data_IF_105485118088
#
_entry.id   IF_105485118088
#
_cell.length_a   1.000
_cell.length_b   1.000
_cell.length_c   1.000
_cell.angle_alpha   90.00
_cell.angle_beta   90.00
_cell.angle_gamma   90.00
#
_symmetry.space_group_name_H-M   'P 1'
#
loop_
_entity.id
_entity.type
_entity.pdbx_description
1 polymer ?
#
# COMPACT_ATOMS: atom_id res chain seq x y z
N UNK A 1 -2.63 -0.47 15.48
CA UNK A 1 -2.20 -0.36 13.92
C UNK A 1 -1.00 -1.25 13.06
N UNK A 2 -1.94 -2.06 11.85
CA UNK A 2 -0.78 -2.50 11.57
C UNK A 2 0.52 -1.36 10.58
N UNK A 3 1.64 -1.96 10.84
CA UNK A 3 2.68 -0.95 10.25
C UNK A 3 2.84 -1.14 8.81
N UNK A 4 3.53 -0.22 8.16
CA UNK A 4 3.57 -0.27 6.51
C UNK A 4 4.85 -1.29 6.22
N UNK A 5 4.63 -2.03 5.28
CA UNK A 5 5.29 -2.95 5.25
C UNK A 5 5.39 -2.96 3.34
N UNK A 6 7.05 -2.89 3.06
CA UNK A 6 6.82 -2.67 1.68
C UNK A 6 8.32 -3.64 0.95
N UNK A 7 7.80 -4.42 0.19
CA UNK A 7 8.98 -5.41 -0.48
C UNK A 7 9.20 -6.14 0.55
N UNK A 8 8.65 -7.22 1.24
CA UNK A 8 9.27 -8.45 2.03
C UNK A 8 9.28 -9.49 1.49
N UNK A 9 10.56 -10.51 0.86
CA UNK A 9 10.20 -11.57 0.61
C UNK A 9 9.77 -12.83 1.76
N UNK A 10 9.25 -13.28 1.53
CA UNK A 10 8.77 -14.19 2.82
C UNK A 10 9.78 -15.28 3.54
N UNK A 11 10.92 -15.05 3.07
CA UNK A 11 11.97 -15.94 3.59
C UNK A 11 12.83 -14.86 4.28
N UNK A 12 12.07 -13.75 4.36
CA UNK A 12 12.90 -12.86 5.64
C UNK A 12 12.52 -12.71 6.81
N UNK A 13 11.55 -13.41 6.36
CA UNK A 13 10.36 -13.39 8.03
C UNK A 13 10.62 -14.71 8.84
N UNK A 14 10.90 -14.52 10.35
CA UNK A 14 11.09 -15.54 10.99
C UNK A 14 10.30 -16.27 11.48
N UNK A 15 10.20 -17.23 11.99
CA UNK A 15 9.20 -18.56 12.08
C UNK A 15 9.21 -18.63 13.61
N UNK A 16 7.64 -18.38 13.92
CA UNK A 16 6.84 -19.05 15.24
C UNK A 16 6.33 -20.12 15.05
N UNK A 17 6.16 -20.49 16.25
CA UNK A 17 4.45 -21.72 16.47
C UNK A 17 3.41 -21.20 16.18
N UNK A 18 2.92 -21.61 14.94
CA UNK A 18 1.45 -21.63 14.53
C UNK A 18 0.47 -20.88 15.91
N UNK A 19 -0.46 -19.60 15.95
CA UNK A 19 -1.16 -19.57 16.67
C UNK A 19 -2.92 -20.11 16.32
N UNK A 20 -3.11 -21.40 16.34
CA UNK A 20 -4.26 -22.07 16.01
C UNK A 20 -4.79 -22.97 16.77
N UNK A 21 -5.53 -21.70 17.66
CA UNK A 21 -6.26 -22.43 18.96
C UNK A 21 -7.49 -23.67 18.96
N UNK A 22 -7.22 -24.62 19.49
CA UNK A 22 -8.28 -25.84 19.26
C UNK A 22 -7.96 -26.80 18.46
N UNK A 23 -6.86 -26.87 17.53
CA UNK A 23 -6.56 -27.68 16.77
C UNK A 23 -5.68 -28.40 17.20
N UNK A 24 -5.42 -29.70 16.79
CA UNK A 24 -4.06 -30.43 16.79
C UNK A 24 -3.37 -30.99 16.08
N UNK A 25 -2.52 -31.12 15.41
CA UNK A 25 -0.67 -30.99 15.10
C UNK A 25 0.32 -30.25 15.14
N UNK A 26 1.18 -30.24 14.28
CA UNK A 26 2.15 -28.86 14.35
C UNK A 26 2.34 -28.20 12.91
N UNK A 27 2.27 -27.20 13.08
CA UNK A 27 2.71 -25.75 12.33
C UNK A 27 3.55 -24.95 12.79
N UNK A 28 3.93 -23.58 11.64
CA UNK A 28 4.58 -22.47 12.02
C UNK A 28 4.14 -21.38 10.98
N UNK A 29 4.37 -20.58 11.52
CA UNK A 29 3.63 -19.19 10.98
C UNK A 29 5.16 -17.99 10.96
N UNK A 30 4.80 -17.16 9.76
CA UNK A 30 5.81 -16.73 9.77
C UNK A 30 4.66 -15.07 9.53
N UNK A 31 4.58 -14.07 10.49
CA UNK A 31 3.96 -12.59 10.72
C UNK A 31 4.00 -11.79 9.89
N UNK A 32 3.32 -12.17 8.58
CA UNK A 32 3.75 -10.69 7.37
C UNK A 32 3.57 -9.14 7.84
N UNK A 33 2.61 -9.28 8.53
CA UNK A 33 2.00 -8.25 9.20
C UNK A 33 1.05 -8.13 10.48
N UNK A 34 1.29 -7.66 11.58
CA UNK A 34 0.40 -7.81 12.83
C UNK A 34 -0.09 -6.11 13.51
N UNK A 35 -1.34 -6.04 13.54
CA UNK A 35 -1.54 -4.85 14.66
C UNK A 35 -1.47 -5.47 15.76
N UNK A 36 -0.84 -5.16 16.86
CA UNK A 36 -0.75 -5.06 18.22
C UNK A 36 -1.85 -4.40 18.97
N UNK A 37 -2.41 -4.06 18.84
CA UNK A 37 -3.53 -3.38 19.52
C UNK A 37 -4.91 -4.06 19.45
N UNK A 38 -5.05 -5.09 18.33
CA UNK A 38 -6.47 -5.79 17.99
C UNK A 38 -6.08 -6.82 17.80
N UNK A 39 -4.81 -7.28 17.21
CA UNK A 39 -4.33 -8.80 17.21
C UNK A 39 -4.78 -9.24 15.38
N UNK A 40 -5.06 -8.75 14.59
CA UNK A 40 -5.48 -8.21 13.35
C UNK A 40 -3.91 -8.53 12.43
N UNK A 41 -4.14 -9.37 11.69
CA UNK A 41 -2.48 -10.16 11.47
C UNK A 41 -2.54 -11.34 9.75
N UNK A 42 -1.78 -10.87 9.09
CA UNK A 42 -1.48 -11.65 7.70
C UNK A 42 -0.08 -12.37 8.36
N UNK A 43 -0.50 -13.51 7.91
CA UNK A 43 0.43 -15.15 8.03
C UNK A 43 0.55 -15.78 6.60
N UNK A 44 1.61 -16.59 6.92
CA UNK A 44 2.08 -17.56 5.73
C UNK A 44 2.02 -18.82 7.17
N UNK A 45 1.16 -19.38 7.19
CA UNK A 45 1.11 -20.87 7.95
C UNK A 45 1.98 -22.04 7.16
N UNK A 46 2.57 -23.07 7.56
CA UNK A 46 3.10 -24.02 6.92
C UNK A 46 3.00 -25.41 8.23
N UNK A 47 2.21 -26.40 7.24
CA UNK A 47 2.01 -27.66 8.19
C UNK A 47 3.21 -28.67 8.34
N UNK A 48 3.91 -29.45 9.50
CA UNK A 48 4.51 -29.91 9.57
C UNK A 48 3.72 -31.28 9.82
N UNK A 49 2.83 -31.85 10.31
CA UNK A 49 1.77 -32.95 10.33
C UNK A 49 0.58 -32.49 9.75
N UNK A 50 -0.36 -34.18 9.82
CA UNK A 50 -2.04 -33.57 9.44
C UNK A 50 -2.19 -32.61 11.11
N UNK A 51 -3.10 -31.64 10.75
CA UNK A 51 -3.60 -30.86 10.78
C UNK A 51 -5.16 -30.52 11.34
N UNK A 52 -5.56 -30.40 12.41
CA UNK A 52 -7.32 -30.23 12.45
C UNK A 52 -7.79 -29.86 13.54
N UNK A 53 -9.10 -28.96 13.50
CA UNK A 53 -9.67 -28.43 14.31
C UNK A 53 -11.13 -28.92 14.20
N UNK A 54 -11.93 -29.11 15.31
CA UNK A 54 -13.30 -29.02 14.83
C UNK A 54 -13.94 -28.07 14.84
N UNK A 55 -15.50 -28.16 14.96
CA UNK A 55 -16.42 -26.99 14.56
C UNK A 55 -16.36 -25.98 15.74
N UNK A 56 -16.72 -24.79 15.68
CA UNK A 56 -16.56 -23.52 16.94
C UNK A 56 -16.97 -22.40 16.17
N UNK A 57 -16.23 -21.46 16.71
CA UNK A 57 -17.06 -19.83 16.59
C UNK A 57 -15.23 -19.62 16.74
N UNK A 58 -14.90 -18.26 15.89
CA UNK A 58 -13.66 -17.81 15.93
C UNK A 58 -13.67 -16.25 16.21
N UNK A 59 -12.57 -15.70 17.14
CA UNK A 59 -12.28 -14.52 17.34
C UNK A 59 -12.01 -12.93 16.68
N UNK A 60 -12.13 -13.54 15.64
CA UNK A 60 -11.89 -12.46 14.47
C UNK A 60 -12.28 -12.90 13.14
N UNK A 61 -12.45 -12.13 11.73
CA UNK A 61 -12.50 -12.40 10.60
C UNK A 61 -11.78 -13.01 9.87
N UNK A 62 -11.58 -14.51 9.76
CA UNK A 62 -10.65 -15.26 9.23
C UNK A 62 -10.49 -15.91 7.70
N UNK A 63 -9.40 -15.56 7.07
CA UNK A 63 -9.39 -16.00 5.94
C UNK A 63 -8.43 -17.40 5.58
N UNK A 64 -8.45 -18.31 5.24
CA UNK A 64 -7.68 -19.37 4.69
C UNK A 64 -7.49 -19.68 3.15
N UNK A 65 -6.28 -18.90 2.49
CA UNK A 65 -6.00 -19.31 1.43
C UNK A 65 -4.58 -20.65 1.01
N UNK A 66 -5.21 -21.84 0.24
CA UNK A 66 -4.23 -22.69 -0.17
C UNK A 66 -3.22 -22.05 -0.96
N UNK A 67 -1.78 -22.18 -0.24
CA UNK A 67 -0.96 -21.57 -1.68
C UNK A 67 -0.35 -23.36 -1.93
N UNK A 68 -0.11 -24.35 -1.30
CA UNK A 68 0.17 -25.73 -1.40
C UNK A 68 -0.31 -26.84 -1.06
N UNK A 69 -0.41 -27.75 -0.97
CA UNK A 69 -1.31 -29.29 -0.56
C UNK A 69 -2.62 -29.33 -0.39
N UNK A 70 -3.41 -29.23 0.96
CA UNK A 70 -4.54 -29.24 0.90
C UNK A 70 -5.52 -28.89 1.93
N UNK A 71 -6.45 -28.30 1.89
CA UNK A 71 -7.63 -27.99 3.22
C UNK A 71 -9.11 -28.91 2.72
N UNK A 72 -9.29 -29.35 3.79
CA UNK A 72 -10.84 -30.16 3.90
C UNK A 72 -11.47 -29.24 4.73
N UNK A 73 -12.21 -28.25 4.69
CA UNK A 73 -13.72 -27.71 4.98
C UNK A 73 -14.73 -28.43 5.18
N UNK A 74 -15.50 -28.79 6.02
CA UNK A 74 -16.82 -29.41 6.46
C UNK A 74 -17.28 -30.76 5.51
N UNK A 75 -16.03 -31.53 5.36
CA UNK A 75 -15.89 -32.49 4.53
C UNK A 75 -15.31 -32.43 3.27
N UNK A 76 -15.93 -30.99 2.81
CA UNK A 76 -15.31 -30.50 1.22
C UNK A 76 -13.44 -30.61 0.77
N UNK A 77 -12.93 -31.29 0.46
CA UNK A 77 -11.49 -31.22 0.18
C UNK A 77 -11.44 -29.87 -1.20
N UNK A 78 -10.21 -29.00 -0.75
CA UNK A 78 -9.72 -28.17 -1.71
C UNK A 78 -8.23 -28.29 -1.75
N UNK A 79 -7.57 -27.84 -2.78
CA UNK A 79 -6.42 -27.82 -3.03
C UNK A 79 -6.17 -26.35 -3.40
N UNK A 80 -4.90 -25.93 -3.92
CA UNK A 80 -4.23 -24.71 -4.41
C UNK A 80 -5.27 -23.80 -4.98
N UNK A 81 -5.49 -22.64 -4.66
CA UNK A 81 -6.63 -21.64 -4.75
C UNK A 81 -7.85 -21.98 -3.81
N UNK A 82 -7.86 -22.91 -2.87
CA UNK A 82 -8.77 -23.50 -1.90
C UNK A 82 -8.73 -22.16 -1.07
N UNK A 83 -10.09 -21.20 -1.41
CA UNK A 83 -10.63 -20.43 -0.10
C UNK A 83 -11.64 -20.71 0.99
N UNK A 84 -11.47 -20.37 2.31
CA UNK A 84 -12.24 -20.05 2.89
C UNK A 84 -12.24 -18.63 3.72
N UNK A 85 -13.53 -18.13 3.85
CA UNK A 85 -13.62 -16.95 4.78
C UNK A 85 -14.68 -17.40 5.59
N UNK A 86 -14.33 -17.28 7.37
CA UNK A 86 -14.99 -17.19 8.33
C UNK A 86 -15.18 -16.15 9.41
N UNK A 87 -16.19 -15.56 9.02
CA UNK A 87 -16.66 -14.18 9.93
C UNK A 87 -16.56 -14.75 11.42
N UNK A 88 -16.50 -13.80 12.22
CA UNK A 88 -16.22 -13.40 13.67
C UNK A 88 -17.43 -13.45 13.99
N UNK A 89 -17.73 -14.57 15.33
CA UNK A 89 -18.67 -15.34 15.40
C UNK A 89 -19.50 -16.28 15.18
N UNK A 90 -19.23 -16.33 13.93
CA UNK A 90 -19.92 -17.48 13.17
C UNK A 90 -19.74 -18.98 13.57
N UNK A 91 -20.72 -19.65 13.53
CA UNK A 91 -19.97 -20.91 13.66
C UNK A 91 -19.71 -21.34 12.51
N UNK A 92 -18.54 -22.37 12.80
CA UNK A 92 -17.73 -22.80 11.29
C UNK A 92 -17.83 -24.52 11.24
N UNK A 93 -17.62 -25.02 10.36
CA UNK A 93 -17.28 -26.55 10.18
C UNK A 93 -16.03 -26.79 10.79
N UNK A 94 -16.11 -28.13 10.84
CA UNK A 94 -14.48 -28.75 10.98
C UNK A 94 -13.37 -28.44 9.75
N UNK A 95 -12.21 -28.09 10.15
CA UNK A 95 -11.47 -27.91 8.73
C UNK A 95 -9.96 -28.55 9.44
N UNK A 96 -9.27 -29.04 8.10
CA UNK A 96 -8.55 -30.02 8.10
C UNK A 96 -6.97 -29.77 7.07
N UNK A 97 -5.94 -29.27 7.70
CA UNK A 97 -4.85 -29.21 6.07
C UNK A 97 -4.10 -31.01 6.70
N UNK A 98 -3.46 -31.27 5.40
CA UNK A 98 -2.46 -32.19 4.96
C UNK A 98 -1.45 -32.03 5.51
N UNK A 99 -0.45 -33.21 6.17
CA UNK A 99 1.10 -32.63 6.22
C UNK A 99 1.47 -31.83 4.57
N UNK A 100 2.30 -30.60 5.08
CA UNK A 100 3.28 -30.30 3.88
C UNK A 100 2.55 -29.29 3.55
N UNK A 101 0.87 -28.78 3.81
CA UNK A 101 0.00 -27.54 3.35
C UNK A 101 0.59 -26.25 3.77
N UNK A 102 0.85 -25.35 3.25
CA UNK A 102 0.90 -24.40 2.97
C UNK A 102 0.02 -23.13 2.84
N UNK A 103 -0.37 -22.25 3.41
CA UNK A 103 -1.36 -21.46 3.39
C UNK A 103 -1.25 -20.08 3.32
N UNK A 104 -2.01 -18.99 3.18
CA UNK A 104 -1.61 -17.80 4.14
C UNK A 104 -2.78 -17.46 4.61
N UNK A 105 -3.36 -17.34 6.02
CA UNK A 105 -4.15 -17.48 6.91
C UNK A 105 -4.16 -15.35 7.12
N UNK A 106 -5.23 -14.89 7.21
CA UNK A 106 -5.78 -13.54 7.53
C UNK A 106 -6.94 -13.33 8.91
N UNK A 107 -6.53 -12.63 9.27
CA UNK A 107 -7.38 -12.32 10.96
C UNK A 107 -7.18 -11.21 10.40
N UNK A 108 -8.63 -11.05 11.15
CA UNK A 108 -9.20 -9.05 11.05
C UNK A 108 -9.78 -8.66 12.35
N UNK A 109 -9.64 -7.76 13.01
CA UNK A 109 -10.45 -7.49 13.74
C UNK A 109 -10.78 -8.46 15.40
N UNK A 110 -9.41 -8.90 15.43
CA UNK A 110 -9.53 -9.75 16.55
C UNK A 110 -8.26 -10.44 16.87
N UNK A 111 -8.25 -11.61 17.71
CA UNK A 111 -7.06 -12.23 18.20
C UNK A 111 -7.21 -13.71 17.24
N UNK A 112 -5.98 -14.81 18.04
CA UNK A 112 -5.79 -15.77 17.62
C UNK A 112 -7.19 -16.82 18.51
N UNK A 113 -8.44 -16.28 19.14
CA UNK A 113 -9.21 -17.32 19.67
C UNK A 113 -9.69 -17.87 18.59
N UNK A 114 -10.52 -19.09 19.74
CA UNK A 114 -11.50 -19.69 19.22
C UNK A 114 -12.76 -20.83 20.44
N UNK A 115 -13.73 -20.68 20.05
CA UNK A 115 -14.88 -21.18 21.11
C UNK A 115 -15.26 -22.63 20.30
N UNK A 116 -14.91 -23.60 20.99
CA UNK A 116 -15.42 -24.68 20.17
C UNK A 116 -16.61 -25.33 20.82
N UNK A 117 -17.28 -25.49 19.47
CA UNK A 117 -18.64 -25.94 19.61
C UNK A 117 -19.55 -24.83 20.30
N UNK A 118 -18.93 -23.74 19.84
CA UNK A 118 -20.10 -22.33 20.32
C UNK A 118 -21.03 -22.13 19.55
N UNK A 119 -22.16 -21.28 20.01
CA UNK A 119 -23.49 -20.63 19.25
C UNK A 119 -23.05 -19.57 18.11
N UNK A 120 -23.72 -19.32 17.32
CA UNK A 120 -22.93 -17.69 16.09
C UNK A 120 -23.55 -17.09 17.53
N UNK A 121 -22.80 -15.64 17.73
CA UNK A 121 -22.94 -14.65 18.46
C UNK A 121 -23.63 -13.79 18.20
N UNK A 122 -24.21 -12.87 18.59
CA UNK A 122 -25.65 -12.23 18.03
C UNK A 122 -25.13 -10.78 17.28
N UNK A 123 -24.00 -10.44 17.79
CA UNK A 123 -23.41 -9.35 16.54
C UNK A 123 -22.73 -9.97 15.02
N UNK A 124 -22.61 -11.51 15.06
CA UNK A 124 -22.32 -12.14 13.88
C UNK A 124 -22.36 -11.36 12.41
N UNK A 125 -21.93 -10.93 11.43
CA UNK A 125 -22.19 -10.87 10.75
C UNK A 125 -21.85 -11.39 9.08
N UNK A 126 -22.44 -11.48 8.34
CA UNK A 126 -22.00 -12.33 7.04
C UNK A 126 -22.11 -13.97 7.03
N UNK A 127 -21.90 -14.74 5.97
CA UNK A 127 -21.94 -16.38 6.75
C UNK A 127 -20.28 -16.47 6.07
N UNK A 128 -20.38 -18.29 6.09
CA UNK A 128 -19.09 -18.65 6.03
C UNK A 128 -19.13 -18.72 4.17
N UNK A 129 -18.26 -18.39 3.53
CA UNK A 129 -17.79 -18.73 2.37
C UNK A 129 -16.50 -19.64 1.52
N UNK A 130 -16.90 -20.30 0.94
CA UNK A 130 -16.14 -22.00 0.72
C UNK A 130 -15.99 -21.54 -0.41
N UNK A 131 -14.53 -21.37 -1.52
CA UNK A 131 -14.32 -21.48 -2.58
C UNK A 131 -13.37 -22.11 -3.38
N UNK A 132 -13.32 -22.44 -4.51
CA UNK A 132 -12.78 -23.10 -5.00
C UNK A 132 -11.87 -22.21 -6.65
N UNK A 133 -10.85 -21.16 -6.07
CA UNK A 133 -10.80 -20.43 -7.01
C UNK A 133 -10.00 -20.65 -8.21
N UNK A 134 -9.52 -21.69 -8.07
CA UNK A 134 -8.70 -22.37 -9.41
C UNK A 134 -10.02 -23.15 -10.48
N UNK A 135 -10.86 -23.32 -10.03
CA UNK A 135 -12.36 -23.54 -10.91
C UNK A 135 -13.02 -22.06 -11.62
N UNK A 136 -12.96 -21.48 -10.80
CA UNK A 136 -13.56 -19.75 -11.00
C UNK A 136 -12.69 -19.71 -12.73
N UNK A 137 -13.85 -18.69 -13.11
CA UNK A 137 -13.08 -18.05 -14.20
C UNK A 137 -12.61 -16.54 -14.17
N UNK A 138 -11.38 -15.64 -14.71
CA UNK A 138 -11.04 -14.18 -14.53
C UNK A 138 -11.97 -13.42 -15.36
N UNK A 139 -12.05 -12.51 -14.35
CA UNK A 139 -13.19 -11.30 -15.17
C UNK A 139 -11.73 -10.53 -15.59
N UNK A 140 -11.92 -9.68 -16.62
CA UNK A 140 -11.25 -8.65 -17.31
C UNK A 140 -11.94 -7.35 -16.24
N UNK A 141 -10.91 -6.65 -15.89
CA UNK A 141 -11.51 -5.14 -15.01
C UNK A 141 -12.20 -4.36 -16.07
N UNK A 142 -13.30 -4.46 -15.72
CA UNK A 142 -14.17 -3.40 -17.09
C UNK A 142 -14.18 -1.81 -16.91
N UNK A 143 -13.16 -1.42 -15.66
CA UNK A 143 -13.09 0.07 -15.17
C UNK A 143 -12.19 1.13 -16.33
N UNK A 144 -12.40 2.26 -16.88
CA UNK A 144 -11.88 3.06 -17.66
C UNK A 144 -11.09 3.80 -16.52
N UNK A 145 -9.55 3.48 -16.89
CA UNK A 145 -8.55 4.47 -16.39
C UNK A 145 -7.40 3.72 -16.43
N UNK A 146 -6.83 2.34 -16.06
CA UNK A 146 -5.93 1.27 -16.32
C UNK A 146 -6.05 0.81 -17.90
N UNK A 147 -4.61 0.66 -18.24
CA UNK A 147 -4.42 0.08 -19.57
C UNK A 147 -5.29 -1.26 -19.28
N UNK A 148 -6.15 -2.22 -20.56
CA UNK A 148 -6.65 -3.52 -20.14
C UNK A 148 -5.55 -4.37 -20.16
N UNK A 149 -5.87 -5.53 -19.67
CA UNK A 149 -4.24 -6.24 -19.12
C UNK A 149 -4.74 -6.70 -17.75
N UNK A 150 -5.70 -5.98 -16.87
CA UNK A 150 -5.94 -6.68 -15.44
C UNK A 150 -7.03 -7.43 -15.38
N UNK A 151 -6.91 -8.96 -14.38
CA UNK A 151 -8.11 -9.73 -14.67
C UNK A 151 -8.33 -9.39 -13.17
N UNK A 152 -9.49 -9.77 -12.78
CA UNK A 152 -10.33 -10.44 -11.04
C UNK A 152 -11.04 -11.44 -11.00
N UNK A 153 -11.06 -12.08 -9.42
CA UNK A 153 -11.65 -12.81 -9.18
C UNK A 153 -11.74 -12.62 -7.88
N UNK A 154 -12.99 -12.03 -7.47
CA UNK A 154 -13.64 -11.86 -6.28
C UNK A 154 -13.57 -12.93 -5.27
N UNK A 155 -12.70 -13.37 -4.00
CA UNK A 155 -13.18 -14.29 -3.09
C UNK A 155 -14.21 -13.68 -2.13
N UNK A 156 -14.02 -12.59 -1.59
CA UNK A 156 -14.65 -11.95 -0.56
C UNK A 156 -15.32 -10.93 -1.05
N UNK A 157 -16.36 -10.09 -0.75
CA UNK A 157 -16.75 -8.59 -0.53
C UNK A 157 -17.47 -8.56 0.68
N UNK A 158 -17.77 -7.37 0.77
CA UNK A 158 -18.29 -7.03 2.71
C UNK A 158 -19.18 -5.89 2.05
N UNK A 159 -20.39 -5.92 1.80
CA UNK A 159 -21.20 -4.81 1.15
C UNK A 159 -21.35 -3.19 2.24
N UNK A 160 -21.20 -3.92 3.54
CA UNK A 160 -21.22 -2.84 4.42
C UNK A 160 -20.09 -1.94 3.94
N UNK A 161 -18.85 -2.49 4.16
CA UNK A 161 -17.57 -1.72 4.42
C UNK A 161 -17.05 -1.87 2.78
N UNK A 162 -17.22 -2.69 2.38
CA UNK A 162 -16.51 -2.40 0.44
C UNK A 162 -14.85 -3.25 0.94
N UNK A 163 -14.98 -3.65 2.43
CA UNK A 163 -13.85 -4.70 2.17
C UNK A 163 -13.74 -5.95 1.17
N UNK A 164 -12.31 -6.31 0.57
CA UNK A 164 -12.50 -7.52 0.13
C UNK A 164 -11.40 -8.06 -0.36
N UNK A 165 -11.36 -9.43 -0.19
CA UNK A 165 -10.49 -10.42 -0.68
C UNK A 165 -10.26 -10.90 -2.55
N UNK A 166 -9.61 -10.42 -3.03
CA UNK A 166 -9.71 -10.53 -4.80
C UNK A 166 -8.13 -11.31 -5.25
N UNK A 167 -8.61 -12.26 -6.32
CA UNK A 167 -6.72 -12.70 -6.81
C UNK A 167 -7.17 -11.31 -8.03
N UNK A 168 -6.02 -10.96 -8.34
CA UNK A 168 -5.61 -10.05 -9.13
C UNK A 168 -4.87 -10.39 -10.23
N UNK A 169 -4.92 -10.49 -11.53
CA UNK A 169 -3.79 -11.38 -12.31
C UNK A 169 -3.65 -9.70 -13.44
N UNK A 170 -2.00 -9.36 -13.75
CA UNK A 170 -1.71 -8.42 -14.45
C UNK A 170 -1.04 -9.24 -15.66
N UNK A 171 -1.43 -9.34 -17.12
CA UNK A 171 -1.04 -10.05 -17.80
C UNK A 171 0.06 -9.42 -18.06
N UNK A 172 1.42 -10.15 -18.65
CA UNK A 172 2.52 -9.86 -19.40
C UNK A 172 2.48 -8.55 -20.08
N UNK A 173 3.46 -7.79 -20.20
CA UNK A 173 3.34 -6.24 -20.36
C UNK A 173 2.96 -5.54 -19.97
N UNK A 174 1.83 -5.96 -18.64
CA UNK A 174 0.58 -4.58 -18.42
C UNK A 174 1.74 -3.63 -17.91
N UNK A 175 1.66 -2.37 -17.43
CA UNK A 175 1.67 -1.47 -16.69
C UNK A 175 1.02 -0.11 -16.79
N UNK A 176 1.43 0.17 -15.44
CA UNK A 176 0.88 2.06 -15.25
C UNK A 176 1.78 3.01 -15.08
N UNK A 177 1.89 3.73 -15.72
CA UNK A 177 2.72 4.79 -15.73
C UNK A 177 2.28 5.90 -14.54
N UNK A 178 1.37 6.04 -13.82
CA UNK A 178 0.91 6.61 -12.72
C UNK A 178 0.98 6.01 -11.46
N UNK A 179 1.89 7.41 -10.30
CA UNK A 179 1.87 7.21 -9.08
C UNK A 179 0.11 6.73 -8.33
N UNK A 180 0.04 6.01 -7.83
CA UNK A 180 -1.71 5.77 -7.12
C UNK A 180 -1.44 5.63 -5.76
N UNK A 181 -2.62 6.41 -4.85
CA UNK A 181 -2.70 6.23 -3.67
C UNK A 181 -4.46 6.07 -3.50
N UNK A 182 -4.36 5.39 -2.56
CA UNK A 182 -5.87 5.41 -2.12
C UNK A 182 -6.58 5.64 -0.65
N UNK A 183 -8.21 5.35 -0.59
CA UNK A 183 -8.83 5.88 0.34
C UNK A 183 -8.47 4.64 1.56
N UNK A 184 -8.20 3.59 1.36
CA UNK A 184 -8.34 2.40 1.95
C UNK A 184 -6.86 1.69 1.69
N UNK A 185 -6.46 1.10 3.05
CA UNK A 185 -5.03 0.07 3.15
C UNK A 185 -5.36 -1.00 1.84
N UNK A 186 -3.97 -1.26 1.12
CA UNK A 186 -3.87 -1.91 0.41
C UNK A 186 -2.87 -3.13 0.85
N UNK A 187 -3.49 -4.55 0.68
CA UNK A 187 -2.11 -5.39 1.31
C UNK A 187 -2.28 -6.61 0.31
N UNK A 188 -0.88 -7.40 -0.04
CA UNK A 188 -0.78 -8.34 -1.65
C UNK A 188 0.30 -9.20 -1.16
N UNK A 189 0.15 -10.56 -1.57
CA UNK A 189 0.81 -11.69 -1.39
C UNK A 189 1.03 -11.79 -2.89
N UNK A 190 2.27 -12.31 -3.55
CA UNK A 190 2.55 -12.38 -4.74
C UNK A 190 3.05 -13.58 -5.09
N UNK A 191 1.89 -14.58 -6.21
CA UNK A 191 1.15 -16.01 -5.61
C UNK A 191 2.28 -16.47 -7.38
N UNK A 192 2.32 -15.66 -8.16
CA UNK A 192 3.00 -15.94 -9.43
C UNK A 192 3.82 -14.85 -9.98
N UNK A 193 4.83 -15.36 -10.90
CA UNK A 193 5.19 -13.90 -11.69
C UNK A 193 5.88 -12.99 -10.64
N UNK A 194 6.36 -11.93 -11.37
CA UNK A 194 6.80 -10.77 -10.83
C UNK A 194 6.61 -9.36 -11.20
N UNK A 195 6.56 -8.46 -10.61
CA UNK A 195 6.11 -7.09 -11.07
C UNK A 195 7.43 -6.33 -10.97
N UNK A 196 7.86 -5.14 -11.78
CA UNK A 196 8.81 -4.03 -11.48
C UNK A 196 7.83 -2.79 -11.18
N UNK A 197 8.21 -2.56 -9.91
CA UNK A 197 7.97 -1.30 -9.17
C UNK A 197 8.64 0.00 -8.72
N UNK A 198 7.95 1.26 -8.62
CA UNK A 198 9.07 2.21 -7.60
C UNK A 198 9.90 1.95 -6.47
N UNK A 199 9.33 1.05 -5.57
CA UNK A 199 10.08 0.42 -4.75
C UNK A 199 10.65 -0.64 -4.73
N UNK A 200 10.68 -1.09 -6.26
CA UNK A 200 11.80 -2.39 -5.85
C UNK A 200 11.17 -3.49 -6.85
N UNK A 201 11.40 -5.05 -7.06
CA UNK A 201 10.19 -6.04 -7.48
C UNK A 201 9.66 -6.72 -6.44
N UNK A 202 8.34 -6.62 -7.11
CA UNK A 202 7.35 -7.77 -6.59
C UNK A 202 7.34 -9.61 -6.62
N UNK A 203 8.30 -10.20 -6.16
CA UNK A 203 8.68 -11.52 -6.60
C UNK A 203 7.46 -12.47 -6.12
N UNK A 204 7.52 -13.52 -6.36
CA UNK A 204 6.96 -15.16 -6.36
C UNK A 204 7.23 -14.89 -4.29
N UNK A 205 6.23 -15.07 -3.33
CA UNK A 205 6.19 -15.02 -2.13
C UNK A 205 6.58 -13.67 -1.50
N UNK A 206 6.48 -12.19 -2.03
CA UNK A 206 6.69 -10.89 -1.69
C UNK A 206 5.41 -10.74 -1.30
N UNK A 207 5.34 -9.97 -0.09
CA UNK A 207 4.08 -9.52 0.81
C UNK A 207 4.45 -8.17 1.07
N UNK A 208 3.51 -7.36 0.53
CA UNK A 208 3.48 -5.85 1.26
C UNK A 208 2.09 -5.28 2.07
N UNK A 209 2.13 -4.27 2.63
CA UNK A 209 0.83 -3.79 3.74
C UNK A 209 0.63 -2.52 3.54
N UNK A 210 0.39 -1.60 2.56
CA UNK A 210 0.23 -0.35 2.31
C UNK A 210 -1.22 0.04 3.35
N UNK A 211 -0.80 1.33 4.25
CA UNK A 211 -1.53 2.31 4.84
C UNK A 211 -2.51 2.53 4.09
N UNK A 212 -3.72 3.17 4.43
CA UNK A 212 -4.23 4.38 3.16
C UNK A 212 -3.22 5.20 3.10
N UNK A 213 -3.79 5.84 2.10
CA UNK A 213 -2.93 7.07 1.10
C UNK A 213 -1.38 6.91 0.93
N UNK A 214 -0.84 5.72 0.97
CA UNK A 214 0.39 5.13 1.02
C UNK A 214 0.78 5.36 -0.90
N UNK A 215 1.45 6.24 -1.38
CA UNK A 215 2.18 6.09 -2.75
C UNK A 215 2.84 5.13 -2.81
N UNK A 216 2.64 4.77 -4.47
CA UNK A 216 3.08 3.43 -4.82
C UNK A 216 3.11 3.14 -6.23
N UNK A 217 3.76 2.38 -7.19
CA UNK A 217 3.76 2.23 -8.27
C UNK A 217 4.90 3.59 -9.25
N UNK A 218 5.26 3.55 -10.18
CA UNK A 218 4.78 2.80 -11.49
C UNK A 218 5.14 1.39 -11.83
N UNK A 219 4.15 1.22 -12.14
CA UNK A 219 3.80 -0.65 -12.49
C UNK A 219 4.12 -1.22 -14.06
N UNK A 220 5.16 -2.20 -13.93
CA UNK A 220 5.43 -3.16 -14.66
C UNK A 220 5.30 -4.83 -14.75
N UNK A 221 4.11 -5.36 -15.15
CA UNK A 221 4.52 -6.90 -14.76
C UNK A 221 5.36 -7.76 -16.36
N UNK A 222 6.26 -8.24 -15.53
CA UNK A 222 7.31 -8.50 -16.52
C UNK A 222 7.01 -10.36 -17.45
N UNK A 223 8.05 -10.91 -17.91
CA UNK A 223 7.36 -12.42 -18.50
C UNK A 223 6.58 -12.96 -17.47
N UNK A 224 5.52 -13.66 -18.38
CA UNK A 224 4.34 -14.54 -17.45
C UNK A 224 3.47 -13.84 -16.55
N UNK A 225 3.39 -12.61 -16.54
CA UNK A 225 2.93 -11.70 -15.81
C UNK A 225 3.05 -11.72 -14.37
N UNK A 226 1.87 -11.42 -13.66
CA UNK A 226 1.95 -11.08 -12.17
C UNK A 226 0.66 -11.78 -11.54
N UNK A 227 0.22 -12.68 -10.54
CA UNK A 227 -0.52 -12.26 -9.78
C UNK A 227 -0.62 -12.18 -8.42
N UNK A 228 -1.69 -11.82 -7.91
CA UNK A 228 -1.70 -11.44 -6.24
C UNK A 228 -2.63 -12.24 -5.94
N UNK A 229 -2.78 -11.90 -4.65
CA UNK A 229 -4.04 -12.27 -3.56
C UNK A 229 -3.69 -10.75 -3.02
N UNK A 230 -4.61 -10.17 -3.17
CA UNK A 230 -5.15 -8.64 -3.03
C UNK A 230 -6.00 -8.22 -1.64
N UNK A 231 -6.15 -7.78 -0.70
CA UNK A 231 -6.98 -7.16 0.21
C UNK A 231 -7.14 -5.85 0.58
N UNK A 232 -8.15 -5.36 0.76
CA UNK A 232 -8.47 -3.68 0.94
C UNK A 232 -9.41 -3.63 1.92
N UNK A 233 -9.63 -2.52 3.09
CA UNK A 233 -10.59 -2.61 3.88
C UNK A 233 -11.54 -1.35 3.20
N UNK A 234 -11.33 -0.73 2.06
CA UNK A 234 -12.64 -0.50 1.68
C UNK A 234 -12.03 -0.35 -0.29
N UNK A 235 -13.34 0.50 -0.90
CA UNK A 235 -13.17 0.56 -1.97
C UNK A 235 -12.22 1.04 -3.01
N UNK A 236 -11.30 0.47 -3.78
CA UNK A 236 -9.63 0.77 -4.49
C UNK A 236 -10.07 1.80 -5.59
N UNK A 237 -10.19 3.37 -4.90
CA UNK A 237 -10.13 4.15 -5.85
C UNK A 237 -8.79 4.89 -5.49
N UNK A 238 -8.43 5.04 -6.78
CA UNK A 238 -7.05 5.39 -7.04
C UNK A 238 -6.90 6.87 -7.34
N UNK A 239 -6.53 7.50 -6.74
CA UNK A 239 -5.64 8.79 -7.15
C UNK A 239 -4.62 9.44 -7.44
N UNK A 240 -3.80 9.62 -8.22
CA UNK A 240 -3.08 9.71 -9.15
C UNK A 240 -2.16 11.25 -8.87
N UNK A 241 -0.99 11.28 -8.41
CA UNK A 241 -0.04 12.65 -8.90
C UNK A 241 1.60 12.31 -9.67
N UNK A 242 1.20 13.36 -10.09
CA UNK A 242 2.17 13.59 -11.28
C UNK A 242 3.26 14.83 -10.91
N UNK A 243 4.51 15.10 -11.73
CA UNK A 243 5.79 16.00 -11.04
C UNK A 243 6.10 15.36 -9.99
N UNK A 244 5.59 14.82 -9.15
CA UNK A 244 6.27 14.72 -7.75
C UNK A 244 7.65 15.02 -7.68
N UNK A 245 7.94 15.74 -6.11
CA UNK A 245 8.95 15.56 -5.67
C UNK A 245 9.42 15.89 -4.49
N UNK A 246 10.35 15.14 -3.77
CA UNK A 246 10.60 15.10 -1.79
C UNK A 246 12.34 16.21 -2.26
N UNK A 247 12.28 16.98 -1.83
CA UNK A 247 13.90 17.07 -1.41
C UNK A 247 13.72 17.79 0.22
N UNK A 248 15.17 16.35 0.88
CA UNK A 248 15.34 17.13 2.23
C UNK A 248 16.85 17.34 2.25
N UNK A 249 17.28 18.23 3.33
CA UNK A 249 18.16 18.75 3.13
C UNK A 249 18.86 19.57 4.47
N UNK A 250 19.78 19.46 5.26
CA UNK A 250 19.97 20.65 6.34
C UNK A 250 21.97 21.11 6.26
N UNK A 251 22.13 20.84 7.43
CA UNK A 251 23.60 21.53 7.32
C UNK A 251 24.50 20.06 8.46
N UNK A 252 25.43 19.65 7.79
CA UNK A 252 25.84 18.41 8.40
C UNK A 252 26.89 18.66 9.93
N UNK A 253 26.47 18.37 11.06
CA UNK A 253 26.82 18.95 12.35
C UNK A 253 28.57 17.78 12.87
N UNK A 254 27.48 16.30 12.66
CA UNK A 254 28.64 15.54 13.37
C UNK A 254 28.30 14.29 12.34
N UNK A 255 28.06 14.46 11.17
CA UNK A 255 28.73 13.16 9.86
C UNK A 255 28.83 14.10 8.46
N UNK A 256 29.99 13.17 7.51
CA UNK A 256 29.71 13.55 6.43
C UNK A 256 31.16 14.59 6.16
N UNK A 257 30.91 15.31 4.83
CA UNK A 257 31.75 16.55 4.68
C UNK A 257 31.02 17.57 5.94
N UNK A 258 31.68 18.76 6.60
CA UNK A 258 31.00 19.53 7.01
C UNK A 258 30.66 20.14 6.50
N UNK A 259 28.85 20.55 5.98
CA UNK A 259 28.37 22.05 5.18
C UNK A 259 26.79 21.30 4.91
N UNK A 260 26.25 22.53 3.93
CA UNK A 260 24.87 21.69 3.51
C UNK A 260 24.91 20.72 2.75
N UNK A 261 23.92 20.05 3.07
CA UNK A 261 23.28 19.16 2.30
C UNK A 261 22.17 18.88 1.76
N UNK A 262 21.77 18.32 0.41
CA UNK A 262 20.11 18.20 0.71
C UNK A 262 20.42 16.91 -0.59
N UNK A 263 19.10 15.99 -0.23
CA UNK A 263 18.80 14.86 -1.18
C UNK A 263 17.38 15.32 -1.66
N UNK A 264 17.08 14.90 -3.14
CA UNK A 264 16.12 14.84 -3.54
C UNK A 264 15.66 13.38 -4.10
N UNK A 265 14.39 12.99 -5.08
CA UNK A 265 14.04 11.71 -5.08
C UNK A 265 14.76 11.63 -6.84
N UNK A 266 14.95 13.14 -7.34
CA UNK A 266 15.88 13.21 -8.21
C UNK A 266 17.11 13.19 -8.20
N UNK A 267 18.07 13.13 -6.99
CA UNK A 267 19.05 13.03 -6.81
C UNK A 267 19.40 11.58 -6.35
N UNK A 268 18.15 10.44 -6.12
CA UNK A 268 18.08 9.60 -5.68
C UNK A 268 18.46 8.50 -7.15
N UNK A 269 17.14 9.07 -8.02
CA UNK A 269 16.68 8.70 -9.09
C UNK A 269 17.98 7.88 -9.67
N UNK A 270 18.39 6.42 -10.30
CA UNK A 270 19.34 5.67 -10.95
C UNK A 270 19.27 5.89 -12.50
N UNK A 271 17.59 6.31 -12.83
CA UNK A 271 16.88 5.36 -14.04
C UNK A 271 17.10 4.21 -15.06
N UNK A 272 17.24 2.91 -13.58
CA UNK A 272 17.56 1.45 -13.70
C UNK A 272 16.41 0.97 -14.54
N UNK A 273 15.84 1.71 -14.87
CA UNK A 273 14.61 0.93 -16.15
C UNK A 273 14.85 0.63 -17.14
N UNK A 274 14.62 -0.73 -17.20
CA UNK A 274 15.27 -1.03 -18.94
C UNK A 274 14.41 -0.83 -20.15
N UNK A 275 15.17 -0.50 -21.68
CA UNK A 275 14.17 -0.07 -22.69
C UNK A 275 12.81 -0.71 -22.97
N UNK A 276 12.92 -1.67 -22.40
CA UNK A 276 11.36 -2.65 -22.76
C UNK A 276 10.69 -2.13 -21.66
N UNK A 277 10.82 -1.73 -20.19
CA UNK A 277 9.73 -1.49 -19.57
C UNK A 277 9.78 0.22 -19.61
N UNK A 278 10.74 1.17 -20.22
CA UNK A 278 10.40 2.08 -20.58
C UNK A 278 9.37 2.38 -21.72
N UNK A 279 9.59 1.17 -22.60
CA UNK A 279 8.29 1.14 -23.80
C UNK A 279 6.96 0.60 -23.18
N UNK A 280 6.87 -0.05 -21.91
CA UNK A 280 5.79 -0.52 -21.61
C UNK A 280 5.02 0.76 -20.78
N UNK A 281 5.36 1.97 -19.79
CA UNK A 281 5.43 2.70 -19.51
C UNK A 281 4.53 3.80 -20.51
N UNK A 282 5.31 4.15 -21.49
CA UNK A 282 4.77 4.99 -22.78
C UNK A 282 3.73 4.11 -23.27
N UNK A 283 3.45 3.14 -23.54
CA UNK A 283 2.12 2.84 -24.18
C UNK A 283 1.53 3.04 -22.68
N UNK A 284 1.43 2.85 -21.58
CA UNK A 284 0.04 3.08 -20.97
C UNK A 284 -0.07 4.38 -20.87
N UNK A 285 0.71 5.31 -20.91
CA UNK A 285 0.58 6.93 -20.83
C UNK A 285 -0.13 6.98 -22.61
N UNK A 286 0.83 6.49 -23.74
CA UNK A 286 -0.25 6.70 -24.46
C UNK A 286 -2.13 6.07 -24.79
N UNK A 287 -2.04 4.99 -24.06
CA UNK A 287 -3.23 4.48 -23.88
C UNK A 287 -4.51 5.12 -23.09
N UNK A 288 -3.61 6.32 -22.37
CA UNK A 288 -4.18 7.02 -21.21
C UNK A 288 -4.77 8.38 -22.07
N UNK A 289 -3.69 8.60 -22.88
CA UNK A 289 -4.27 9.96 -24.15
C UNK A 289 -4.96 9.76 -24.46
N UNK A 290 -5.55 8.35 -25.60
CA UNK A 290 -6.35 7.90 -26.20
C UNK A 290 -7.45 7.67 -25.53
N UNK A 291 -7.46 7.33 -23.85
CA UNK A 291 -8.75 7.77 -23.74
C UNK A 291 -9.58 9.11 -23.25
N UNK A 292 -8.49 9.90 -23.52
CA UNK A 292 -9.15 11.55 -22.86
C UNK A 292 -8.18 11.65 -21.78
N UNK A 293 -7.62 11.37 -21.07
CA UNK A 293 -6.20 11.22 -20.37
C UNK A 293 -5.38 12.61 -20.71
N UNK A 294 -4.86 13.11 -19.54
CA UNK A 294 -4.08 14.41 -20.00
C UNK A 294 -3.01 14.42 -18.77
N UNK A 295 -2.64 13.23 -18.94
CA UNK A 295 -1.20 12.86 -17.69
C UNK A 295 0.41 13.56 -18.62
N UNK A 296 1.16 14.02 -17.90
CA UNK A 296 2.58 14.61 -18.21
C UNK A 296 2.93 13.06 -18.42
N UNK A 297 3.83 13.53 -19.48
CA UNK A 297 5.40 12.47 -19.63
C UNK A 297 5.81 11.46 -18.48
N UNK A 298 5.78 10.08 -18.70
CA UNK A 298 6.97 9.61 -17.64
C UNK A 298 8.18 10.07 -17.94
N UNK A 299 8.79 10.45 -17.04
CA UNK A 299 10.39 10.50 -17.12
C UNK A 299 10.74 9.59 -15.60
N UNK A 300 11.68 8.86 -15.70
CA UNK A 300 12.75 8.51 -14.86
C UNK A 300 12.90 9.39 -13.64
N UNK A 301 13.41 9.00 -12.37
CA UNK A 301 13.49 9.46 -11.66
C UNK A 301 15.15 9.94 -11.65
N UNK A 302 15.69 11.02 -11.37
CA UNK A 302 17.05 11.03 -12.20
C UNK A 302 17.42 11.44 -13.53
N UNK A 303 16.51 11.36 -14.15
CA UNK A 303 16.45 12.17 -15.55
C UNK A 303 15.69 13.56 -15.86
N UNK A 304 15.89 14.16 -16.98
CA UNK A 304 15.04 15.56 -17.83
C UNK A 304 15.42 16.82 -16.29
N UNK A 305 14.16 16.76 -15.83
CA UNK A 305 14.47 18.47 -15.16
C UNK A 305 14.22 17.85 -13.51
N UNK A 306 14.67 18.55 -12.58
CA UNK A 306 14.57 18.26 -11.26
C UNK A 306 13.27 19.47 -10.86
N UNK A 307 12.50 18.28 -10.35
CA UNK A 307 10.97 19.17 -9.75
C UNK A 307 11.11 19.90 -8.83
N UNK A 308 12.04 19.21 -7.74
CA UNK A 308 12.44 20.40 -6.66
C UNK A 308 13.09 21.10 -6.85
N UNK A 309 14.40 21.38 -7.59
CA UNK A 309 14.82 22.29 -8.08
C UNK A 309 13.73 23.99 -8.47
N UNK A 310 13.00 23.62 -9.45
CA UNK A 310 11.90 24.12 -10.02
C UNK A 310 10.99 24.62 -9.11
N UNK A 311 10.52 23.82 -8.21
CA UNK A 311 9.48 24.25 -7.31
C UNK A 311 10.35 25.19 -6.18
N UNK A 312 11.89 24.95 -5.77
CA UNK A 312 12.46 25.99 -5.09
C UNK A 312 12.57 27.30 -6.05
N UNK A 313 13.03 27.34 -6.92
CA UNK A 313 13.47 28.61 -7.98
C UNK A 313 12.06 29.34 -7.79
N UNK A 314 10.94 28.63 -8.69
CA UNK A 314 9.58 29.34 -8.46
C UNK A 314 9.18 30.27 -7.27
N UNK A 315 9.37 29.32 -6.43
CA UNK A 315 8.68 29.76 -4.65
C UNK A 315 10.29 30.80 -4.23
N UNK A 316 11.34 30.75 -4.81
CA UNK A 316 12.26 32.65 -4.29
C UNK A 316 11.69 32.98 -5.50
N UNK A 317 11.39 33.12 -6.76
CA UNK A 317 10.89 34.34 -7.13
C UNK A 317 9.90 34.57 -7.57
N UNK A 318 8.81 34.06 -6.24
CA UNK A 318 7.55 34.97 -5.70
C UNK A 318 7.93 35.52 -4.68
N UNK A 319 8.69 34.66 -4.18
CA UNK A 319 9.31 35.66 -2.72
C UNK A 319 10.17 36.84 -3.10
N UNK A 320 10.99 36.79 -4.25
CA UNK A 320 11.84 38.28 -4.74
C UNK A 320 10.92 39.39 -5.35
N UNK A 321 9.73 38.65 -6.16
CA UNK A 321 9.03 39.63 -7.01
C UNK A 321 7.74 40.46 -5.41
N UNK A 322 7.57 39.55 -4.68
CA UNK A 322 6.43 39.83 -3.81
C UNK A 322 7.35 41.12 -2.58
N UNK A 323 8.66 40.55 -2.54
CA UNK A 323 9.85 41.40 -1.58
C UNK A 323 9.99 42.78 -2.05
N UNK A 324 9.91 43.12 -3.09
CA UNK A 324 10.18 44.06 -4.04
C UNK A 324 11.57 44.10 -4.29
N UNK A 325 12.12 45.05 -5.36
CA UNK A 325 13.36 45.71 -5.71
C UNK A 325 13.72 46.78 -4.83
N UNK A 326 14.93 46.05 -4.04
CA UNK A 326 15.95 46.77 -3.20
C UNK A 326 16.93 46.95 -4.32
N UNK A 327 16.74 48.34 -5.30
CA UNK A 327 17.10 49.16 -6.19
C UNK A 327 18.47 49.92 -4.98
N UNK A 328 19.63 49.95 -5.82
CA UNK A 328 20.84 50.76 -5.15
C UNK A 328 20.61 51.90 -5.18
N UNK A 329 20.12 52.29 -4.07
CA UNK A 329 20.27 54.14 -3.69
C UNK A 329 20.68 54.44 -3.05
N UNK A 330 21.96 55.17 -3.00
CA UNK A 330 22.80 56.45 -2.66
C UNK A 330 21.73 57.65 -2.31
N UNK A 331 21.81 57.72 -1.06
CA UNK A 331 21.71 59.28 -0.39
C UNK A 331 20.83 59.80 1.05
N UNK A 332 22.07 60.16 1.69
CA UNK A 332 21.34 60.29 3.37
C UNK A 332 20.55 60.91 3.47
N UNK A 333 19.64 61.25 4.68
CA UNK A 333 19.39 61.46 5.54
C UNK A 333 18.72 61.12 6.67
N UNK A 334 19.00 61.25 8.27
CA UNK A 334 18.37 60.96 9.31
C UNK A 334 17.03 61.44 9.55
N UNK A 335 16.18 60.79 10.37
CA UNK A 335 15.46 61.36 11.26
C UNK A 335 14.92 60.12 11.82
N UNK A 336 15.34 59.53 13.52
CA UNK A 336 14.21 58.47 14.23
C UNK A 336 12.78 58.64 14.68
N UNK A 337 12.21 57.87 14.89
CA UNK A 337 11.41 58.16 15.53
C UNK A 337 10.68 56.21 15.32
N UNK A 338 10.04 55.98 16.62
CA UNK A 338 8.83 54.79 16.91
C UNK A 338 9.23 53.38 16.38
N UNK A 339 9.84 52.74 16.97
CA UNK A 339 9.17 50.94 17.44
C UNK A 339 7.86 50.80 17.60
N UNK A 340 7.68 50.70 16.35
CA UNK A 340 6.21 49.75 16.24
C UNK A 340 6.77 48.64 15.91
N UNK A 341 6.98 47.30 16.57
CA UNK A 341 6.95 45.89 15.95
C UNK A 341 5.41 45.28 15.76
N UNK A 342 5.36 45.25 14.65
CA UNK A 342 4.13 44.67 13.52
C UNK A 342 5.15 42.96 13.45
N UNK A 343 4.41 42.19 13.74
CA UNK A 343 5.09 40.66 13.78
C UNK A 343 5.39 40.79 12.43
N UNK A 344 6.89 40.27 11.85
CA UNK A 344 7.42 39.83 10.98
C UNK A 344 6.30 38.91 10.39
N UNK A 345 5.15 39.09 9.70
CA UNK A 345 4.70 37.72 8.82
C UNK A 345 5.73 37.50 7.36
N UNK A 346 6.06 36.13 7.95
CA UNK A 346 7.04 35.52 7.24
C UNK A 346 5.75 35.51 5.83
N UNK A 347 6.30 36.38 4.85
CA UNK A 347 5.54 36.36 3.49
C UNK A 347 4.99 34.49 3.12
N UNK A 348 4.34 33.94 3.18
CA UNK A 348 4.13 32.46 3.27
C UNK A 348 4.20 32.27 1.33
N UNK A 349 4.96 31.87 1.35
CA UNK A 349 5.29 31.18 -0.22
C UNK A 349 3.78 30.39 -0.47
N UNK A 350 3.95 30.78 -1.45
CA UNK A 350 2.60 30.01 -2.43
C UNK A 350 3.21 28.77 -3.35
N UNK A 351 2.38 27.81 -2.04
CA UNK A 351 2.74 26.36 -2.42
C UNK A 351 1.65 26.09 -3.44
N UNK A 352 0.39 26.54 -3.83
CA UNK A 352 -0.73 25.80 -3.93
C UNK A 352 -1.37 25.79 -2.38
N UNK A 353 -2.57 24.65 -2.57
CA UNK A 353 -3.40 24.45 -1.64
C UNK A 353 -2.85 24.38 -0.31
N UNK A 354 -2.90 24.75 0.69
CA UNK A 354 -2.73 24.34 2.59
C UNK A 354 -3.11 22.74 2.91
N UNK A 355 -1.95 21.90 2.63
CA UNK A 355 -2.27 20.30 3.40
C UNK A 355 -3.23 20.08 3.98
N UNK A 356 -3.51 20.91 5.32
CA UNK A 356 -4.40 20.46 5.58
C UNK A 356 -6.10 21.31 5.82
N UNK A 357 -5.97 21.90 4.38
CA UNK A 357 -7.37 21.96 3.17
C UNK A 357 -7.69 20.45 2.64
N UNK A 358 -6.77 19.80 2.73
CA UNK A 358 -6.93 18.22 1.81
C UNK A 358 -7.81 17.35 2.70
N UNK A 359 -6.93 17.37 4.09
CA UNK A 359 -7.20 16.68 5.10
C UNK A 359 -9.05 16.32 4.88
N UNK A 360 -8.73 15.01 5.72
CA UNK A 360 -10.64 14.49 6.15
C UNK A 360 -10.57 15.59 7.46
N UNK A 361 -12.01 15.39 7.26
CA UNK A 361 -12.30 16.41 8.52
C UNK A 361 -12.60 16.41 9.27
N UNK A 362 -11.99 14.66 9.84
CA UNK A 362 -11.96 13.77 11.28
C UNK A 362 -10.77 13.46 11.04
N UNK A 363 -9.58 13.90 10.39
CA UNK A 363 -8.48 13.73 10.88
C UNK A 363 -7.69 14.07 11.67
N UNK A 364 -7.92 14.59 12.63
CA UNK A 364 -7.53 15.84 14.10
C UNK A 364 -8.08 15.68 14.78
N UNK A 365 -9.38 14.60 14.79
CA UNK A 365 -10.65 15.23 16.11
C UNK A 365 -10.88 13.43 16.28
N UNK A 366 -11.06 12.60 14.82
CA UNK A 366 -11.12 11.09 15.74
C UNK A 366 -10.00 10.06 16.42
N UNK A 367 -10.84 9.37 16.87
CA UNK A 367 -10.04 8.25 17.71
C UNK A 367 -8.37 8.16 17.22
N UNK A 368 -8.35 8.13 15.39
CA UNK A 368 -7.40 7.73 14.56
C UNK A 368 -6.55 8.96 14.24
N UNK A 369 -6.96 10.50 14.96
CA UNK A 369 -6.45 11.22 14.97
C UNK A 369 -4.67 11.49 15.06
N UNK A 370 -4.28 10.57 15.71
CA UNK A 370 -2.54 10.11 15.72
C UNK A 370 -2.12 9.15 14.34
N UNK A 371 -3.07 8.77 14.01
CA UNK A 371 -2.51 8.05 12.36
C UNK A 371 -3.42 8.24 11.17
N UNK A 372 -1.98 9.02 10.68
CA UNK A 372 -2.40 9.65 9.31
C UNK A 372 -2.85 8.35 8.27
N UNK A 373 -2.22 6.97 8.20
CA UNK A 373 -2.55 5.94 7.80
C UNK A 373 -3.86 5.18 7.90
N UNK A 374 -4.42 6.29 8.82
CA UNK A 374 -5.99 5.45 8.86
C UNK A 374 -6.91 5.44 8.32
N UNK A 375 -7.33 4.04 7.60
CA UNK A 375 -8.51 4.65 6.33
C UNK A 375 -9.50 4.73 7.32
N UNK A 376 -10.42 6.29 6.35
CA UNK A 376 -11.67 6.77 6.72
C UNK A 376 -12.39 6.97 5.20
N UNK A 377 -13.55 6.62 5.76
CA UNK A 377 -14.21 6.36 4.57
C UNK A 377 -14.69 7.84 3.58
N UNK A 378 -14.68 7.69 2.36
CA UNK A 378 -14.15 8.52 1.24
C UNK A 378 -15.57 7.84 -0.06
N UNK A 379 -16.61 8.82 0.03
CA UNK A 379 -17.13 9.22 -1.21
C UNK A 379 -16.62 9.77 -2.61
N UNK A 380 -17.19 9.41 -3.86
CA UNK A 380 -17.06 10.23 -5.13
C UNK A 380 -17.49 11.80 -4.85
N UNK A 381 -17.02 12.61 -4.74
CA UNK A 381 -17.63 13.79 -3.73
C UNK A 381 -16.78 15.12 -3.19
N UNK A 382 -16.19 14.02 -2.10
CA UNK A 382 -15.32 14.28 -1.24
C UNK A 382 -13.87 15.00 -1.01
N UNK A 383 -13.42 15.59 -0.62
CA UNK A 383 -11.96 16.22 -0.83
C UNK A 383 -10.72 14.91 -1.07
N UNK A 384 -10.07 14.85 -1.71
CA UNK A 384 -9.03 14.33 -2.03
C UNK A 384 -8.08 14.67 -0.79
N UNK A 385 -7.28 14.00 -0.27
CA UNK A 385 -6.36 13.71 1.28
C UNK A 385 -5.23 13.89 0.77
N UNK A 386 -4.19 14.62 0.70
CA UNK A 386 -3.06 14.73 0.06
C UNK A 386 -2.30 12.96 0.77
N UNK A 387 -1.64 12.89 -0.29
CA UNK A 387 -0.63 11.10 -0.43
C UNK A 387 0.21 11.57 0.72
N UNK A 388 0.45 9.98 1.60
CA UNK A 388 1.31 9.97 2.89
C UNK A 388 3.02 10.03 2.28
N UNK A 389 3.56 10.04 2.45
CA UNK A 389 5.16 9.81 2.48
C UNK A 389 5.04 9.20 3.96
N UNK A 390 5.46 7.65 3.72
CA UNK A 390 5.98 7.07 4.55
C UNK A 390 6.92 7.23 4.91
N UNK A 391 7.31 8.07 5.80
CA UNK A 391 8.63 8.27 6.37
C UNK A 391 9.76 7.02 6.13
N UNK A 392 10.09 6.59 5.49
CA UNK A 392 10.59 4.89 5.18
C UNK A 392 9.56 3.98 5.62
N UNK A 393 9.39 2.74 5.26
CA UNK A 393 8.50 1.46 5.47
C UNK A 393 9.45 0.74 6.82
N UNK A 394 8.42 0.87 7.85
CA UNK A 394 8.86 0.04 9.01
C UNK A 394 9.71 -1.35 8.50
N UNK A 395 9.45 -1.98 8.01
CA UNK A 395 10.36 -3.09 7.43
C UNK A 395 10.03 -2.65 5.42
N UNK A 396 11.32 -2.72 5.42
CA UNK A 396 11.72 -2.61 3.99
C UNK A 396 13.02 -3.59 2.87
N UNK A 397 12.80 -3.81 2.26
CA UNK A 397 13.29 -4.72 1.23
C UNK A 397 14.34 -5.23 1.78
N UNK A 398 14.24 -7.19 1.57
CA UNK A 398 15.73 -7.81 2.10
C UNK A 398 16.76 -7.90 1.29
N UNK A 399 16.71 -7.56 -0.28
CA UNK A 399 17.58 -7.73 -1.42
C UNK A 399 17.59 -6.72 -2.54
N UNK A 400 18.46 -6.22 -1.85
CA UNK A 400 19.06 -5.35 -3.22
C UNK A 400 19.19 -3.81 -3.11
N UNK A 401 19.73 -2.56 -3.46
CA UNK A 401 20.14 -1.26 -2.56
C UNK A 401 18.29 -0.50 -2.49
N UNK A 402 18.57 0.23 -1.67
CA UNK A 402 17.28 1.33 -1.26
C UNK A 402 17.83 2.24 -2.04
N UNK A 403 17.25 2.46 -3.45
CA UNK A 403 17.60 3.34 -4.44
C UNK A 403 16.68 4.63 -4.57
N UNK A 404 15.73 4.55 -4.01
CA UNK A 404 15.55 6.04 -3.58
C UNK A 404 14.23 6.16 -5.50
N UNK A 405 14.41 5.43 -6.01
CA UNK A 405 13.38 5.60 -7.73
C UNK A 405 12.00 5.85 -7.62
N UNK A 406 11.44 5.66 -6.35
CA UNK A 406 9.79 5.72 -5.98
C UNK A 406 9.32 6.64 -5.13
N UNK A 407 10.56 7.35 -4.84
CA UNK A 407 10.05 8.78 -3.55
C UNK A 407 9.42 10.23 -4.37
#
# INVERSE_FOLDING_TARGET
MRPHVEVILEDDYIWHAAELVGGEGRASERRLSVDEEDGSSSLRVDFHTGWGRGPGVHHADSEFYVLEGSMTYGGRRLGQGGYVYAPKGVPVEAITFEEGTRILHYREYGDAGFDTGAARWAEAREDVIVIDSAAMEWDAVPNPGPMPGLFIKYLHVDPLTGFYTRLVHAQEGWADHRLAHHPCYEEAYTLQGHMEYNFGTLDLGTYFFRPARVKHGHFTSMEGGATWLLRSDGELFNWYTQNEWVRWGGEALNYGPAGRWSQSSHDLGVGLRTPEELAMLRASLDYSRQTGGTDADYVPHGQGTDHSLLAIAKARDTARLQGGHEGPHDGHSHHAEDHDGAPHHAEALDWGADPASLEHPDERTDAGAHNWGTGRAWKPGDPIPAPIVSSLPVRSRSRGRWDGDGM
#
